data_IF_210712093671
#
_entry.id   IF_210712093671
#
_cell.length_a   1.000
_cell.length_b   1.000
_cell.length_c   1.000
_cell.angle_alpha   90.00
_cell.angle_beta   90.00
_cell.angle_gamma   90.00
#
_symmetry.space_group_name_H-M   'P 1'
#
loop_
_entity.id
_entity.type
_entity.pdbx_description
1 polymer ?
2 polymer ?
#
# COMPACT_ATOMS: atom_id res chain seq x y z
N UNK A 30 6.85 -22.36 19.38
CA UNK A 30 6.75 -22.30 20.86
C UNK A 30 6.44 -20.88 21.34
N UNK A 31 5.66 -20.14 20.57
CA UNK A 31 4.94 -18.98 21.11
C UNK A 31 3.75 -18.60 20.27
N UNK A 32 2.67 -18.13 20.90
CA UNK A 32 1.55 -17.70 20.09
C UNK A 32 1.83 -16.49 19.23
N UNK A 33 0.78 -16.05 18.56
CA UNK A 33 0.78 -14.88 17.72
C UNK A 33 0.24 -13.77 18.57
N UNK A 34 1.04 -12.74 18.76
CA UNK A 34 0.70 -11.67 19.68
C UNK A 34 -0.45 -10.87 19.09
N UNK A 35 -1.35 -10.36 19.93
CA UNK A 35 -2.50 -9.64 19.43
C UNK A 35 -2.12 -8.50 18.53
N UNK A 36 -2.99 -8.21 17.57
CA UNK A 36 -2.69 -7.15 16.61
C UNK A 36 -2.96 -5.80 17.22
N UNK A 37 -2.21 -4.84 16.74
CA UNK A 37 -2.30 -3.51 17.28
C UNK A 37 -1.79 -2.48 16.28
N UNK A 38 -2.51 -1.34 16.20
CA UNK A 38 -2.38 -0.38 15.12
C UNK A 38 -1.06 0.26 15.22
N UNK A 39 -0.47 0.58 14.09
CA UNK A 39 0.91 1.00 14.05
C UNK A 39 0.90 2.48 14.27
N UNK A 40 2.06 3.07 14.50
CA UNK A 40 2.10 4.41 15.02
C UNK A 40 3.47 4.94 14.88
N UNK A 41 3.60 6.28 14.97
CA UNK A 41 4.87 6.92 14.61
C UNK A 41 5.92 6.30 15.42
N UNK A 42 5.66 6.21 16.72
CA UNK A 42 6.67 5.70 17.59
C UNK A 42 6.96 4.24 17.31
N UNK A 43 5.94 3.42 17.07
CA UNK A 43 6.16 2.03 16.65
C UNK A 43 7.11 1.98 15.45
N UNK A 44 6.70 2.61 14.38
CA UNK A 44 7.58 2.71 13.28
C UNK A 44 8.97 3.14 13.77
N UNK A 45 9.07 4.27 14.47
CA UNK A 45 10.35 4.73 14.98
C UNK A 45 11.07 3.65 15.78
N UNK A 46 10.37 3.05 16.74
CA UNK A 46 10.98 2.04 17.60
C UNK A 46 11.46 0.80 16.84
N UNK A 47 10.65 0.34 15.90
CA UNK A 47 11.06 -0.75 15.05
C UNK A 47 12.25 -0.30 14.23
N UNK A 48 12.17 0.91 13.73
CA UNK A 48 13.21 1.42 12.87
C UNK A 48 14.50 1.30 13.64
N UNK A 49 14.46 1.65 14.90
CA UNK A 49 15.68 1.59 15.70
C UNK A 49 16.18 0.20 15.88
N UNK A 50 15.25 -0.68 16.21
CA UNK A 50 15.55 -2.05 16.62
C UNK A 50 16.25 -2.83 15.55
N UNK A 51 15.89 -2.59 14.31
CA UNK A 51 16.53 -3.28 13.21
C UNK A 51 17.85 -2.60 12.88
N UNK A 52 17.87 -1.27 12.83
CA UNK A 52 19.09 -0.53 12.57
C UNK A 52 20.20 -1.07 13.46
N UNK A 53 19.86 -1.29 14.72
CA UNK A 53 20.81 -1.77 15.70
C UNK A 53 21.17 -3.22 15.48
N UNK A 54 20.13 -4.05 15.36
CA UNK A 54 20.29 -5.47 15.09
C UNK A 54 21.15 -5.69 13.86
N UNK A 55 21.13 -4.73 12.94
CA UNK A 55 21.94 -4.81 11.73
C UNK A 55 21.29 -5.76 10.74
N UNK A 56 22.01 -6.08 9.67
CA UNK A 56 21.44 -6.89 8.60
C UNK A 56 20.16 -6.26 8.08
N UNK A 57 20.30 -5.05 7.52
CA UNK A 57 19.26 -4.46 6.70
C UNK A 57 19.89 -3.33 5.92
N UNK A 58 20.52 -2.39 6.62
CA UNK A 58 21.31 -1.34 5.98
C UNK A 58 22.22 -1.94 4.89
N UNK A 59 21.95 -1.58 3.64
CA UNK A 59 22.72 -2.07 2.51
C UNK A 59 22.35 -3.48 2.06
N UNK A 60 21.19 -3.98 2.51
CA UNK A 60 20.66 -5.22 1.98
C UNK A 60 19.94 -4.91 0.67
N UNK A 61 20.06 -5.82 -0.29
CA UNK A 61 19.34 -5.69 -1.54
C UNK A 61 17.86 -5.96 -1.30
N UNK A 62 17.01 -5.01 -1.69
CA UNK A 62 15.58 -5.18 -1.55
C UNK A 62 15.07 -6.35 -2.35
N UNK A 63 13.91 -6.85 -1.95
CA UNK A 63 13.18 -7.80 -2.71
C UNK A 63 11.74 -7.67 -2.32
N UNK A 64 10.86 -8.23 -3.12
CA UNK A 64 9.46 -8.30 -2.76
C UNK A 64 9.33 -9.26 -1.59
N UNK A 65 10.05 -10.38 -1.69
CA UNK A 65 10.01 -11.44 -0.69
C UNK A 65 10.70 -11.03 0.60
N UNK A 66 12.00 -10.72 0.50
CA UNK A 66 12.78 -10.26 1.65
C UNK A 66 12.02 -9.26 2.54
N UNK A 67 11.28 -8.34 1.91
CA UNK A 67 10.45 -7.39 2.63
C UNK A 67 9.29 -8.13 3.29
N UNK A 68 8.64 -9.03 2.56
CA UNK A 68 7.57 -9.83 3.13
C UNK A 68 8.02 -10.64 4.35
N UNK A 69 9.26 -11.17 4.32
CA UNK A 69 9.78 -11.93 5.47
C UNK A 69 9.93 -11.01 6.66
N UNK A 70 10.74 -9.97 6.52
CA UNK A 70 10.77 -8.87 7.48
C UNK A 70 9.33 -8.58 7.93
N UNK A 71 8.52 -8.11 7.00
CA UNK A 71 7.23 -7.59 7.36
C UNK A 71 6.33 -8.63 8.03
N UNK A 72 6.56 -9.91 7.79
CA UNK A 72 5.72 -10.93 8.43
C UNK A 72 6.17 -11.13 9.87
N UNK A 73 7.46 -11.43 10.01
CA UNK A 73 8.08 -11.63 11.31
C UNK A 73 7.66 -10.61 12.35
N UNK A 74 7.35 -9.39 11.93
CA UNK A 74 6.95 -8.34 12.86
C UNK A 74 5.51 -8.51 13.27
N UNK A 75 4.66 -8.83 12.30
CA UNK A 75 3.25 -9.01 12.56
C UNK A 75 3.10 -10.13 13.54
N UNK A 76 3.90 -11.15 13.28
CA UNK A 76 3.88 -12.32 14.08
C UNK A 76 4.31 -12.00 15.49
N UNK A 77 5.46 -11.34 15.56
CA UNK A 77 6.15 -11.16 16.81
C UNK A 77 5.48 -10.11 17.67
N UNK A 78 5.12 -8.99 17.04
CA UNK A 78 4.74 -7.74 17.72
C UNK A 78 3.36 -7.19 17.37
N UNK A 79 2.68 -7.80 16.41
CA UNK A 79 1.25 -7.52 16.19
C UNK A 79 0.91 -6.42 15.21
N UNK A 80 1.94 -5.92 14.53
CA UNK A 80 1.76 -4.84 13.57
C UNK A 80 1.52 -5.50 12.26
N UNK A 81 0.28 -5.41 11.80
CA UNK A 81 -0.12 -5.99 10.51
C UNK A 81 0.92 -5.64 9.47
N UNK A 82 0.92 -6.33 8.31
CA UNK A 82 1.99 -5.94 7.41
C UNK A 82 1.52 -5.16 6.20
N UNK A 83 1.02 -3.95 6.42
CA UNK A 83 0.62 -3.04 5.33
C UNK A 83 1.18 -1.62 5.56
N UNK A 84 2.31 -1.50 6.26
CA UNK A 84 2.86 -0.18 6.61
C UNK A 84 4.14 0.12 5.85
N UNK A 85 4.87 -0.91 5.45
CA UNK A 85 6.19 -0.72 4.85
C UNK A 85 6.11 -0.36 3.36
N UNK A 86 5.32 0.65 3.04
CA UNK A 86 5.08 1.03 1.66
C UNK A 86 6.02 2.13 1.35
N UNK A 87 6.25 2.37 0.09
CA UNK A 87 7.15 3.44 -0.27
C UNK A 87 6.57 4.20 -1.45
N UNK A 88 7.11 5.38 -1.66
CA UNK A 88 6.80 6.16 -2.83
C UNK A 88 7.20 5.33 -4.05
N UNK A 89 6.36 5.37 -5.12
CA UNK A 89 6.84 4.91 -6.44
C UNK A 89 8.07 5.68 -6.92
N UNK A 90 8.76 5.11 -7.89
CA UNK A 90 10.02 5.64 -8.37
C UNK A 90 9.82 6.46 -9.63
N UNK A 91 10.79 6.43 -10.55
CA UNK A 91 12.12 5.83 -10.42
C UNK A 91 13.03 6.78 -9.66
N UNK A 92 13.96 6.20 -8.92
CA UNK A 92 14.76 6.94 -7.92
C UNK A 92 14.52 6.35 -6.55
N UNK A 93 15.17 6.94 -5.55
CA UNK A 93 15.01 6.54 -4.15
C UNK A 93 13.54 6.41 -3.76
N UNK A 94 13.16 5.26 -3.20
CA UNK A 94 11.79 5.07 -2.78
C UNK A 94 11.70 5.47 -1.31
N UNK A 95 10.94 6.52 -1.03
CA UNK A 95 10.84 7.06 0.32
C UNK A 95 9.64 6.44 1.03
N UNK A 96 9.77 6.15 2.33
CA UNK A 96 8.74 5.40 3.02
C UNK A 96 7.55 6.25 3.31
N UNK A 97 6.37 5.65 3.27
CA UNK A 97 5.14 6.42 3.38
C UNK A 97 4.74 6.58 4.84
N UNK A 98 5.02 5.57 5.67
CA UNK A 98 4.64 5.57 7.13
C UNK A 98 5.66 6.39 7.95
N UNK A 99 5.24 7.56 8.41
CA UNK A 99 6.17 8.45 9.08
C UNK A 99 6.69 7.80 10.37
N UNK A 100 7.99 7.57 10.43
CA UNK A 100 8.58 6.90 11.60
C UNK A 100 9.41 5.66 11.26
N UNK A 101 9.03 5.00 10.17
CA UNK A 101 9.90 4.06 9.55
C UNK A 101 11.02 4.93 9.02
N UNK A 102 12.27 4.55 9.24
CA UNK A 102 13.40 5.41 8.83
C UNK A 102 14.34 4.67 7.90
N UNK A 103 13.73 3.94 7.00
CA UNK A 103 14.46 3.24 5.97
C UNK A 103 13.92 3.59 4.58
N UNK A 104 14.82 4.04 3.71
CA UNK A 104 14.46 4.37 2.34
C UNK A 104 15.11 3.33 1.46
N UNK A 105 14.51 3.09 0.30
CA UNK A 105 15.03 2.12 -0.66
C UNK A 105 15.84 2.89 -1.65
N UNK A 106 17.15 2.69 -1.61
CA UNK A 106 18.08 3.42 -2.46
C UNK A 106 18.51 2.58 -3.66
N UNK A 107 18.44 3.16 -4.88
CA UNK A 107 19.03 2.50 -6.02
C UNK A 107 20.52 2.81 -6.08
N UNK A 108 21.32 1.79 -6.36
CA UNK A 108 22.76 1.95 -6.55
C UNK A 108 23.08 1.60 -8.00
N UNK A 109 24.36 1.63 -8.35
CA UNK A 109 24.79 1.08 -9.64
C UNK A 109 24.78 -0.46 -9.56
N UNK A 110 24.79 -1.15 -10.72
CA UNK A 110 24.71 -2.61 -10.70
C UNK A 110 25.98 -3.26 -10.15
N UNK A 139 16.61 -1.57 -12.36
CA UNK A 139 17.31 -0.82 -11.31
C UNK A 139 17.10 -1.46 -9.92
N UNK A 140 18.20 -1.92 -9.33
CA UNK A 140 18.17 -2.73 -8.10
C UNK A 140 18.16 -1.82 -6.87
N UNK A 141 17.47 -2.24 -5.83
CA UNK A 141 17.29 -1.40 -4.65
C UNK A 141 17.92 -1.96 -3.39
N UNK A 142 18.37 -1.06 -2.53
CA UNK A 142 18.99 -1.44 -1.27
C UNK A 142 18.36 -0.64 -0.10
N UNK A 143 17.99 -1.37 0.95
CA UNK A 143 17.51 -0.81 2.21
C UNK A 143 18.60 0.08 2.76
N UNK A 144 18.21 1.27 3.22
CA UNK A 144 19.18 2.22 3.74
C UNK A 144 18.57 3.14 4.78
N UNK A 145 19.32 3.35 5.85
CA UNK A 145 18.84 4.06 7.01
C UNK A 145 19.09 5.55 6.82
N UNK A 146 18.16 6.35 7.30
CA UNK A 146 18.33 7.77 7.32
C UNK A 146 17.64 8.40 8.53
N UNK A 147 18.44 8.87 9.49
CA UNK A 147 17.91 9.54 10.68
C UNK A 147 17.04 10.74 10.30
N UNK A 148 17.44 11.49 9.28
CA UNK A 148 16.64 12.62 8.88
C UNK A 148 15.19 12.23 8.71
N UNK A 149 14.96 10.97 8.37
CA UNK A 149 13.60 10.53 8.14
C UNK A 149 12.78 10.50 9.42
N UNK A 150 13.46 10.55 10.57
CA UNK A 150 12.74 10.57 11.83
C UNK A 150 11.84 11.78 11.88
N UNK A 151 12.30 12.88 11.28
CA UNK A 151 11.64 14.17 11.36
C UNK A 151 11.09 14.70 10.05
N UNK A 152 11.63 14.22 8.92
CA UNK A 152 11.27 14.76 7.58
C UNK A 152 10.47 13.75 6.84
N UNK A 153 9.24 14.09 6.50
CA UNK A 153 8.32 13.12 5.96
C UNK A 153 8.14 13.26 4.44
N UNK A 154 9.20 12.91 3.71
CA UNK A 154 9.29 13.07 2.26
C UNK A 154 8.00 12.77 1.51
N UNK A 155 7.48 11.58 1.74
CA UNK A 155 6.33 11.08 1.00
C UNK A 155 5.21 12.08 1.01
N UNK A 156 4.98 12.68 2.16
CA UNK A 156 3.92 13.67 2.32
C UNK A 156 4.25 14.98 1.57
N UNK A 157 5.54 15.23 1.38
CA UNK A 157 5.99 16.31 0.51
C UNK A 157 5.67 15.97 -0.92
N UNK A 158 6.12 14.81 -1.38
CA UNK A 158 5.98 14.42 -2.80
C UNK A 158 5.00 13.26 -3.01
N UNK A 159 3.82 13.28 -2.43
CA UNK A 159 2.71 14.15 -2.73
C UNK A 159 1.65 13.64 -1.81
N UNK A 160 0.70 14.48 -1.45
CA UNK A 160 -0.46 14.11 -0.65
C UNK A 160 -1.33 12.91 -1.16
N UNK A 161 -0.95 11.73 -0.65
CA UNK A 161 -1.82 10.57 -0.43
C UNK A 161 -2.38 10.69 0.99
N UNK A 162 -2.38 11.91 1.53
CA UNK A 162 -2.63 12.23 2.95
C UNK A 162 -3.70 13.35 3.10
N UNK A 163 -4.77 13.06 3.84
CA UNK A 163 -5.92 13.95 4.04
C UNK A 163 -6.65 14.26 2.74
N UNK B 3 -4.70 -6.20 43.86
CA UNK B 3 -4.03 -6.13 42.51
C UNK B 3 -4.41 -7.34 41.65
N UNK B 4 -4.54 -7.14 40.35
CA UNK B 4 -4.70 -8.24 39.41
C UNK B 4 -3.31 -8.76 39.03
N UNK B 5 -3.06 -10.06 39.28
CA UNK B 5 -1.78 -10.68 38.94
C UNK B 5 -1.88 -11.64 37.77
N UNK B 6 -0.80 -11.75 37.02
CA UNK B 6 -0.74 -12.66 35.87
C UNK B 6 0.56 -13.46 35.89
N UNK B 7 0.52 -14.66 35.33
CA UNK B 7 1.73 -15.44 35.14
C UNK B 7 1.99 -15.65 33.69
N UNK B 8 3.26 -15.63 33.35
CA UNK B 8 3.65 -15.61 31.97
C UNK B 8 3.64 -17.00 31.42
N UNK B 9 2.78 -17.25 30.46
CA UNK B 9 2.69 -18.55 29.85
C UNK B 9 3.70 -18.73 28.76
N UNK B 10 4.38 -17.67 28.36
CA UNK B 10 5.41 -17.81 27.34
C UNK B 10 6.44 -16.72 27.55
N UNK B 11 7.56 -16.78 26.85
CA UNK B 11 8.48 -15.68 26.83
C UNK B 11 7.95 -14.66 25.86
N UNK B 12 8.16 -13.38 26.15
CA UNK B 12 7.93 -12.28 25.20
C UNK B 12 9.16 -11.42 25.12
N UNK B 13 9.59 -11.08 23.92
CA UNK B 13 10.63 -10.06 23.81
C UNK B 13 10.10 -8.79 23.16
N UNK B 14 10.26 -7.68 23.88
CA UNK B 14 9.89 -6.41 23.37
C UNK B 14 11.05 -5.88 22.56
N UNK B 15 10.75 -5.15 21.48
CA UNK B 15 11.75 -4.37 20.74
C UNK B 15 11.65 -2.90 21.08
N UNK B 16 10.68 -2.52 21.91
CA UNK B 16 10.46 -1.12 22.20
C UNK B 16 10.32 -0.85 23.65
N UNK B 17 10.93 0.23 24.11
CA UNK B 17 10.95 0.50 25.48
C UNK B 17 9.58 0.79 26.00
N UNK B 18 8.59 0.81 25.13
CA UNK B 18 7.25 0.97 25.61
C UNK B 18 6.61 -0.37 25.97
N UNK B 19 7.11 -1.46 25.39
CA UNK B 19 6.55 -2.78 25.62
C UNK B 19 7.45 -3.53 26.60
N UNK B 20 6.85 -4.33 27.49
CA UNK B 20 7.59 -4.95 28.62
C UNK B 20 7.99 -6.37 28.33
N UNK B 21 9.23 -6.55 27.91
CA UNK B 21 9.76 -7.87 27.67
C UNK B 21 9.56 -8.64 28.95
N UNK B 22 9.04 -9.87 28.87
CA UNK B 22 8.99 -10.75 30.05
C UNK B 22 9.34 -12.22 29.74
N UNK B 23 9.60 -12.96 30.82
CA UNK B 23 10.01 -14.35 30.75
C UNK B 23 8.93 -15.27 31.29
N UNK B 24 8.76 -16.42 30.65
CA UNK B 24 7.73 -17.37 31.04
C UNK B 24 7.83 -17.71 32.51
N UNK B 25 6.71 -17.65 33.21
CA UNK B 25 6.69 -17.87 34.65
C UNK B 25 6.81 -16.59 35.48
N UNK B 26 7.06 -15.46 34.81
CA UNK B 26 7.09 -14.19 35.51
C UNK B 26 5.71 -13.76 35.96
N UNK B 27 5.70 -13.09 37.11
CA UNK B 27 4.48 -12.53 37.68
C UNK B 27 4.44 -11.03 37.46
N UNK B 28 3.36 -10.56 36.86
CA UNK B 28 3.20 -9.16 36.58
C UNK B 28 1.86 -8.69 37.15
N UNK B 29 1.82 -7.40 37.48
CA UNK B 29 0.62 -6.73 37.93
C UNK B 29 0.08 -6.00 36.74
N UNK B 30 -1.19 -6.22 36.40
CA UNK B 30 -1.78 -5.49 35.29
C UNK B 30 -2.11 -4.12 35.82
N UNK B 31 -1.83 -3.10 35.03
CA UNK B 31 -2.16 -1.71 35.38
C UNK B 31 -3.26 -1.14 34.49
N UNK B 32 -3.29 -1.58 33.24
CA UNK B 32 -4.30 -1.17 32.29
C UNK B 32 -4.73 -2.37 31.44
N UNK B 33 -6.03 -2.67 31.44
CA UNK B 33 -6.60 -3.76 30.63
C UNK B 33 -7.33 -3.22 29.39
N UNK B 34 -6.92 -2.07 28.87
CA UNK B 34 -7.78 -1.41 27.90
C UNK B 34 -8.04 -2.26 26.66
N UNK B 35 -6.99 -2.81 26.06
CA UNK B 35 -7.12 -3.53 24.79
C UNK B 35 -6.82 -5.00 24.89
N UNK B 36 -6.35 -5.57 23.78
CA UNK B 36 -5.70 -6.88 23.77
C UNK B 36 -4.26 -6.78 24.26
N UNK B 37 -3.71 -5.57 24.27
CA UNK B 37 -2.41 -5.27 24.86
C UNK B 37 -2.63 -4.52 26.15
N UNK B 38 -1.93 -4.94 27.20
CA UNK B 38 -2.18 -4.45 28.54
C UNK B 38 -0.93 -3.85 29.09
N UNK B 39 -1.08 -2.83 29.93
CA UNK B 39 0.06 -2.24 30.59
C UNK B 39 0.21 -2.97 31.88
N UNK B 40 1.45 -3.31 32.23
CA UNK B 40 1.73 -4.07 33.44
C UNK B 40 3.05 -3.67 34.05
N UNK B 41 3.26 -4.16 35.27
CA UNK B 41 4.50 -3.96 36.01
C UNK B 41 5.07 -5.30 36.44
N UNK B 42 6.39 -5.40 36.42
CA UNK B 42 7.04 -6.65 36.75
C UNK B 42 7.36 -6.69 38.21
N UNK B 43 6.78 -7.66 38.91
CA UNK B 43 6.94 -7.78 40.37
C UNK B 43 8.38 -8.07 40.69
N UNK B 44 9.09 -8.62 39.71
CA UNK B 44 10.51 -8.85 39.81
C UNK B 44 11.28 -7.56 39.60
N UNK B 45 11.17 -7.04 38.38
CA UNK B 45 12.08 -6.01 37.87
C UNK B 45 11.60 -4.61 38.20
N UNK B 46 10.32 -4.49 38.57
CA UNK B 46 9.67 -3.20 38.76
C UNK B 46 9.59 -2.34 37.50
N UNK B 47 10.01 -2.91 36.37
CA UNK B 47 9.90 -2.22 35.10
C UNK B 47 8.49 -2.40 34.59
N UNK B 48 7.92 -1.34 34.02
CA UNK B 48 6.59 -1.38 33.42
C UNK B 48 6.62 -1.46 31.89
N UNK B 49 5.49 -1.80 31.30
CA UNK B 49 5.38 -1.68 29.87
C UNK B 49 4.10 -2.31 29.37
N UNK B 50 3.94 -2.33 28.06
CA UNK B 50 2.81 -3.03 27.49
C UNK B 50 3.20 -4.46 27.15
N UNK B 51 2.23 -5.37 27.34
CA UNK B 51 2.42 -6.82 27.16
C UNK B 51 1.26 -7.38 26.38
N UNK B 52 1.50 -8.44 25.58
CA UNK B 52 0.44 -9.07 24.82
C UNK B 52 -0.34 -9.94 25.74
N UNK B 53 -1.62 -9.65 25.94
CA UNK B 53 -2.41 -10.28 27.00
C UNK B 53 -2.64 -11.76 26.80
N UNK B 54 -2.59 -12.22 25.57
CA UNK B 54 -2.70 -13.66 25.28
C UNK B 54 -1.47 -14.49 25.71
N UNK B 55 -0.40 -13.85 26.17
CA UNK B 55 0.73 -14.56 26.68
C UNK B 55 0.65 -14.69 28.20
N UNK B 56 -0.32 -14.10 28.85
CA UNK B 56 -0.34 -14.24 30.29
C UNK B 56 -1.55 -15.03 30.75
N UNK B 57 -1.50 -15.48 32.01
CA UNK B 57 -2.59 -16.24 32.61
C UNK B 57 -2.93 -15.61 33.95
N UNK B 58 -4.19 -15.24 34.12
CA UNK B 58 -4.60 -14.51 35.30
C UNK B 58 -4.62 -15.43 36.48
N UNK B 59 -4.18 -14.95 37.64
CA UNK B 59 -4.09 -15.82 38.83
C UNK B 59 -4.81 -15.17 39.99
N UNK B 60 -5.70 -15.96 40.62
CA UNK B 60 -6.52 -15.47 41.71
C UNK B 60 -5.77 -15.59 43.03
N UNK B 61 -4.44 -15.46 42.97
CA UNK B 61 -3.55 -15.65 44.12
C UNK B 61 -3.51 -14.39 45.00
N UNK C 25 10.50 28.90 -15.77
CA UNK C 25 9.31 28.32 -16.37
C UNK C 25 9.52 26.85 -16.71
N UNK C 26 8.56 26.25 -17.39
CA UNK C 26 8.71 24.87 -17.80
C UNK C 26 7.47 24.01 -17.54
N UNK C 27 7.49 23.25 -16.45
CA UNK C 27 6.47 22.27 -16.15
C UNK C 27 6.67 21.63 -14.79
N UNK C 28 6.37 20.35 -14.67
CA UNK C 28 6.58 19.62 -13.43
C UNK C 28 5.37 19.81 -12.53
N UNK C 29 5.13 18.89 -11.58
CA UNK C 29 5.93 17.68 -11.36
C UNK C 29 5.88 17.24 -9.90
N UNK C 30 6.43 16.07 -9.57
CA UNK C 30 7.09 15.24 -10.56
C UNK C 30 6.12 14.50 -11.45
N UNK C 31 5.35 15.22 -12.24
CA UNK C 31 4.64 14.58 -13.37
C UNK C 31 3.38 15.15 -12.71
N UNK C 32 2.58 15.92 -13.47
CA UNK C 32 1.31 16.39 -12.95
C UNK C 32 0.30 15.29 -12.74
N UNK C 33 -0.87 15.71 -12.29
CA UNK C 33 -2.01 14.86 -12.01
C UNK C 33 -2.88 14.86 -13.26
N UNK C 34 -3.04 13.71 -13.88
CA UNK C 34 -3.71 13.65 -15.16
C UNK C 34 -5.17 14.01 -14.94
N UNK C 35 -5.86 14.56 -15.94
CA UNK C 35 -7.23 14.99 -15.76
C UNK C 35 -8.14 13.86 -15.43
N UNK C 36 -9.17 14.15 -14.67
CA UNK C 36 -10.07 13.10 -14.23
C UNK C 36 -10.99 12.73 -15.35
N UNK C 37 -11.47 11.51 -15.28
CA UNK C 37 -12.32 11.01 -16.33
C UNK C 37 -13.14 9.82 -15.87
N UNK C 38 -14.37 9.75 -16.30
CA UNK C 38 -15.30 8.81 -15.73
C UNK C 38 -14.88 7.47 -16.10
N UNK C 39 -15.18 6.52 -15.23
CA UNK C 39 -14.67 5.16 -15.34
C UNK C 39 -15.71 4.42 -16.12
N UNK C 40 -15.37 3.22 -16.55
CA UNK C 40 -16.13 2.55 -17.57
C UNK C 40 -15.71 1.10 -17.66
N UNK C 41 -16.58 0.30 -18.31
CA UNK C 41 -16.47 -1.14 -18.20
C UNK C 41 -15.12 -1.40 -18.68
N UNK C 42 -14.80 -0.79 -19.83
CA UNK C 42 -13.52 -1.12 -20.43
C UNK C 42 -12.39 -0.68 -19.53
N UNK C 43 -12.49 0.54 -19.03
CA UNK C 43 -11.49 1.02 -18.07
C UNK C 43 -11.34 -0.04 -17.00
N UNK C 44 -12.41 -0.31 -16.30
CA UNK C 44 -12.29 -1.33 -15.31
C UNK C 44 -11.60 -2.58 -15.91
N UNK C 45 -12.09 -3.05 -17.06
CA UNK C 45 -11.49 -4.23 -17.71
C UNK C 45 -10.01 -4.04 -17.99
N UNK C 46 -9.67 -2.92 -18.63
CA UNK C 46 -8.27 -2.62 -18.97
C UNK C 46 -7.39 -2.52 -17.75
N UNK C 47 -7.87 -1.87 -16.70
CA UNK C 47 -7.11 -1.79 -15.45
C UNK C 47 -7.01 -3.16 -14.92
N UNK C 48 -8.08 -3.91 -14.98
CA UNK C 48 -8.08 -5.24 -14.39
C UNK C 48 -6.94 -6.04 -15.02
N UNK C 49 -6.80 -5.91 -16.32
CA UNK C 49 -5.80 -6.65 -17.01
C UNK C 49 -4.43 -6.25 -16.57
N UNK C 50 -4.21 -4.94 -16.55
CA UNK C 50 -2.90 -4.31 -16.38
C UNK C 50 -2.28 -4.72 -15.11
N UNK C 51 -3.09 -4.87 -14.07
CA UNK C 51 -2.59 -5.29 -12.76
C UNK C 51 -2.42 -6.81 -12.66
N UNK C 52 -3.37 -7.57 -13.22
CA UNK C 52 -3.22 -9.04 -13.26
C UNK C 52 -1.88 -9.37 -13.86
N UNK C 53 -1.53 -8.69 -14.95
CA UNK C 53 -0.27 -8.93 -15.65
C UNK C 53 0.88 -8.47 -14.79
N UNK C 54 0.83 -7.21 -14.37
CA UNK C 54 1.88 -6.62 -13.54
C UNK C 54 2.14 -7.50 -12.34
N UNK C 55 1.14 -8.26 -11.92
CA UNK C 55 1.31 -9.15 -10.78
C UNK C 55 1.25 -8.36 -9.48
N UNK C 56 1.57 -9.02 -8.37
CA UNK C 56 1.46 -8.39 -7.05
C UNK C 56 0.05 -7.85 -6.82
N UNK C 57 -0.90 -8.75 -6.82
CA UNK C 57 -2.20 -8.46 -6.30
C UNK C 57 -2.84 -9.80 -6.06
N UNK C 58 -2.95 -10.61 -7.11
CA UNK C 58 -3.50 -11.95 -6.98
C UNK C 58 -2.90 -12.61 -5.77
N UNK C 59 -3.73 -12.92 -4.77
CA UNK C 59 -3.26 -13.55 -3.53
C UNK C 59 -2.60 -12.61 -2.52
N UNK C 60 -2.77 -11.30 -2.71
CA UNK C 60 -2.37 -10.32 -1.71
C UNK C 60 -3.48 -10.22 -0.68
N UNK C 61 -3.09 -10.08 0.57
CA UNK C 61 -4.03 -9.90 1.66
C UNK C 61 -4.61 -8.50 1.60
N UNK C 62 -5.93 -8.41 1.54
CA UNK C 62 -6.62 -7.12 1.52
C UNK C 62 -6.35 -6.29 2.76
N UNK C 63 -6.56 -5.00 2.60
CA UNK C 63 -6.55 -4.08 3.70
C UNK C 63 -7.35 -2.88 3.29
N UNK C 64 -7.73 -2.06 4.25
CA UNK C 64 -8.41 -0.85 3.91
C UNK C 64 -7.41 0.05 3.22
N UNK C 65 -6.20 0.09 3.78
CA UNK C 65 -5.13 0.94 3.26
C UNK C 65 -4.62 0.45 1.93
N UNK C 66 -4.07 -0.75 1.92
CA UNK C 66 -3.55 -1.35 0.69
C UNK C 66 -4.44 -1.07 -0.50
N UNK C 67 -5.77 -1.12 -0.29
CA UNK C 67 -6.71 -0.78 -1.35
C UNK C 67 -6.60 0.71 -1.66
N UNK C 68 -6.61 1.55 -0.65
CA UNK C 68 -6.47 3.00 -0.85
C UNK C 68 -5.19 3.37 -1.61
N UNK C 69 -4.09 2.66 -1.38
CA UNK C 69 -2.85 2.94 -2.10
C UNK C 69 -3.09 2.60 -3.55
N UNK C 70 -3.40 1.34 -3.83
CA UNK C 70 -3.84 0.96 -5.17
C UNK C 70 -4.74 2.06 -5.71
N UNK C 71 -5.86 2.27 -5.03
CA UNK C 71 -6.90 3.11 -5.56
C UNK C 71 -6.44 4.53 -5.76
N UNK C 72 -5.45 5.00 -5.02
CA UNK C 72 -5.01 6.39 -5.22
C UNK C 72 -4.07 6.56 -6.39
N UNK C 73 -3.09 5.70 -6.45
CA UNK C 73 -2.13 5.63 -7.52
C UNK C 73 -2.79 5.62 -8.88
N UNK C 74 -4.01 5.13 -8.99
CA UNK C 74 -4.69 5.09 -10.28
C UNK C 74 -5.25 6.47 -10.58
N UNK C 75 -5.93 7.05 -9.61
CA UNK C 75 -6.54 8.35 -9.81
C UNK C 75 -5.48 9.31 -10.24
N UNK C 76 -4.36 9.18 -9.57
CA UNK C 76 -3.24 10.03 -9.82
C UNK C 76 -2.74 9.85 -11.22
N UNK C 77 -2.53 8.60 -11.57
CA UNK C 77 -1.85 8.22 -12.78
C UNK C 77 -2.73 8.34 -14.01
N UNK C 78 -3.98 7.93 -13.87
CA UNK C 78 -4.86 7.74 -15.00
C UNK C 78 -6.21 8.44 -14.89
N UNK C 79 -6.45 9.13 -13.79
CA UNK C 79 -7.57 10.06 -13.70
C UNK C 79 -8.88 9.46 -13.27
N UNK C 80 -8.86 8.21 -12.84
CA UNK C 80 -10.07 7.54 -12.41
C UNK C 80 -10.21 7.76 -10.92
N UNK C 81 -11.20 8.59 -10.58
CA UNK C 81 -11.46 8.90 -9.17
C UNK C 81 -11.43 7.63 -8.36
N UNK C 82 -11.31 7.73 -7.03
CA UNK C 82 -11.28 6.44 -6.36
C UNK C 82 -12.57 6.17 -5.63
N UNK C 83 -13.61 5.84 -6.35
CA UNK C 83 -14.85 5.39 -5.75
C UNK C 83 -15.49 4.22 -6.50
N UNK C 84 -14.67 3.41 -7.17
CA UNK C 84 -15.16 2.32 -8.05
C UNK C 84 -14.86 0.94 -7.50
N UNK C 85 -13.81 0.85 -6.69
CA UNK C 85 -13.36 -0.45 -6.20
C UNK C 85 -14.17 -0.84 -4.98
N UNK C 86 -15.48 -0.94 -5.13
CA UNK C 86 -16.33 -1.29 -4.01
C UNK C 86 -16.74 -2.71 -4.21
N UNK C 87 -17.13 -3.37 -3.13
CA UNK C 87 -17.50 -4.75 -3.25
C UNK C 87 -18.80 -5.00 -2.51
N UNK C 88 -19.41 -6.15 -2.81
CA UNK C 88 -20.57 -6.59 -2.08
C UNK C 88 -20.18 -6.81 -0.63
N UNK C 89 -21.07 -6.48 0.32
CA UNK C 89 -20.86 -6.87 1.70
C UNK C 89 -20.80 -8.36 1.83
N UNK C 90 -20.33 -8.83 2.98
CA UNK C 90 -20.10 -10.25 3.20
C UNK C 90 -21.23 -10.85 4.01
N UNK C 91 -20.92 -11.85 4.83
CA UNK C 91 -19.67 -12.56 4.95
C UNK C 91 -19.58 -13.60 3.84
N UNK C 92 -18.35 -13.87 3.42
CA UNK C 92 -18.07 -14.66 2.22
C UNK C 92 -17.29 -13.83 1.22
N UNK C 93 -17.03 -14.42 0.06
CA UNK C 93 -16.37 -13.72 -1.03
C UNK C 93 -17.01 -12.38 -1.30
N UNK C 94 -16.22 -11.31 -1.35
CA UNK C 94 -16.75 -10.00 -1.67
C UNK C 94 -16.60 -9.77 -3.18
N UNK C 95 -17.75 -9.66 -3.85
CA UNK C 95 -17.79 -9.54 -5.30
C UNK C 95 -17.77 -8.08 -5.68
N UNK C 96 -17.10 -7.72 -6.77
CA UNK C 96 -16.92 -6.31 -7.07
C UNK C 96 -18.12 -5.77 -7.69
N UNK C 97 -18.42 -4.50 -7.41
CA UNK C 97 -19.66 -3.87 -7.85
C UNK C 97 -19.50 -3.31 -9.24
N UNK C 98 -18.30 -2.78 -9.57
CA UNK C 98 -18.04 -2.09 -10.88
C UNK C 98 -17.74 -3.06 -12.03
N UNK C 99 -18.73 -3.29 -12.89
CA UNK C 99 -18.63 -4.37 -13.86
C UNK C 99 -17.43 -4.06 -14.74
N UNK C 100 -16.45 -4.97 -14.71
CA UNK C 100 -15.22 -4.80 -15.52
C UNK C 100 -13.96 -4.89 -14.68
N UNK C 101 -14.08 -4.50 -13.43
CA UNK C 101 -13.08 -4.84 -12.48
C UNK C 101 -13.22 -6.35 -12.34
N UNK C 102 -12.13 -7.11 -12.49
CA UNK C 102 -12.23 -8.56 -12.44
C UNK C 102 -11.51 -9.17 -11.27
N UNK C 103 -11.60 -8.51 -10.12
CA UNK C 103 -10.96 -9.00 -8.90
C UNK C 103 -12.03 -9.11 -7.85
N UNK C 104 -12.04 -10.24 -7.17
CA UNK C 104 -12.95 -10.43 -6.05
C UNK C 104 -12.11 -10.55 -4.80
N UNK C 105 -12.72 -10.30 -3.65
CA UNK C 105 -12.01 -10.45 -2.38
C UNK C 105 -12.42 -11.79 -1.82
N UNK C 106 -11.47 -12.72 -1.74
CA UNK C 106 -11.77 -14.08 -1.27
C UNK C 106 -11.28 -14.26 0.16
N UNK C 107 -12.13 -14.78 1.04
CA UNK C 107 -11.66 -15.16 2.34
C UNK C 107 -11.02 -16.54 2.27
N UNK C 108 -9.89 -16.72 2.95
CA UNK C 108 -9.22 -18.02 3.06
C UNK C 108 -9.26 -18.45 4.50
N UNK C 109 -8.63 -19.58 4.80
CA UNK C 109 -8.38 -19.94 6.22
C UNK C 109 -7.28 -19.02 6.75
N UNK C 110 -7.21 -18.86 8.08
CA UNK C 110 -6.26 -17.90 8.64
C UNK C 110 -4.85 -18.47 8.85
N UNK C 111 -4.79 -19.69 9.40
CA UNK C 111 -3.63 -20.21 10.11
C UNK C 111 -3.78 -19.88 11.60
N UNK C 137 -11.62 -12.26 16.10
CA UNK C 137 -11.88 -13.25 15.05
C UNK C 137 -12.67 -12.63 13.88
N UNK C 138 -12.11 -12.73 12.68
CA UNK C 138 -12.83 -12.31 11.47
C UNK C 138 -12.17 -12.82 10.19
N UNK C 139 -12.93 -12.78 9.09
CA UNK C 139 -12.43 -13.13 7.80
C UNK C 139 -11.23 -12.25 7.51
N UNK C 140 -10.10 -12.87 7.15
CA UNK C 140 -9.04 -12.17 6.43
C UNK C 140 -9.28 -12.36 4.93
N UNK C 141 -9.05 -11.30 4.15
CA UNK C 141 -9.37 -11.33 2.72
C UNK C 141 -8.14 -11.22 1.82
N UNK C 142 -8.25 -11.83 0.64
CA UNK C 142 -7.19 -11.84 -0.35
C UNK C 142 -7.74 -11.49 -1.72
N UNK C 143 -7.08 -10.54 -2.37
CA UNK C 143 -7.40 -10.15 -3.74
C UNK C 143 -7.23 -11.37 -4.63
N UNK C 144 -8.15 -11.56 -5.56
CA UNK C 144 -8.12 -12.74 -6.42
C UNK C 144 -8.81 -12.49 -7.75
N UNK C 145 -8.15 -12.93 -8.82
CA UNK C 145 -8.57 -12.66 -10.18
C UNK C 145 -9.55 -13.70 -10.63
N UNK C 146 -10.55 -13.26 -11.40
CA UNK C 146 -11.50 -14.18 -11.99
C UNK C 146 -11.98 -13.65 -13.33
N UNK C 147 -11.53 -14.31 -14.40
CA UNK C 147 -11.93 -13.99 -15.77
C UNK C 147 -13.42 -14.08 -15.98
N UNK C 148 -14.08 -15.03 -15.36
CA UNK C 148 -15.54 -15.07 -15.44
C UNK C 148 -16.15 -13.70 -15.14
N UNK C 149 -15.52 -12.95 -14.25
CA UNK C 149 -16.08 -11.69 -13.85
C UNK C 149 -16.13 -10.71 -14.99
N UNK C 150 -15.38 -10.98 -16.06
CA UNK C 150 -15.40 -10.12 -17.25
C UNK C 150 -16.77 -10.05 -17.88
N UNK C 151 -17.50 -11.15 -17.73
CA UNK C 151 -18.82 -11.32 -18.34
C UNK C 151 -19.96 -11.47 -17.33
N UNK C 152 -19.64 -11.94 -16.12
CA UNK C 152 -20.66 -12.24 -15.12
C UNK C 152 -20.62 -11.18 -14.05
N UNK C 153 -21.75 -10.50 -13.85
CA UNK C 153 -21.81 -9.38 -12.97
C UNK C 153 -22.53 -9.72 -11.66
N UNK C 154 -21.90 -10.60 -10.86
CA UNK C 154 -22.44 -11.11 -9.58
C UNK C 154 -23.23 -10.10 -8.80
N UNK C 155 -22.58 -8.98 -8.47
CA UNK C 155 -23.17 -7.99 -7.59
C UNK C 155 -24.56 -7.62 -8.04
N UNK C 156 -24.75 -7.48 -9.34
CA UNK C 156 -26.04 -7.10 -9.90
C UNK C 156 -27.05 -8.25 -9.74
N UNK C 157 -26.54 -9.48 -9.73
CA UNK C 157 -27.34 -10.62 -9.39
C UNK C 157 -27.72 -10.50 -7.90
N UNK C 158 -26.72 -10.39 -7.03
CA UNK C 158 -26.87 -10.47 -5.57
C UNK C 158 -26.98 -9.10 -4.88
N UNK C 159 -27.46 -8.16 -5.66
CA UNK C 159 -28.74 -7.56 -5.49
C UNK C 159 -28.71 -6.21 -6.13
N UNK C 160 -29.80 -5.85 -6.78
CA UNK C 160 -29.95 -4.53 -7.37
C UNK C 160 -29.75 -3.33 -6.41
N UNK C 161 -28.49 -2.87 -6.44
CA UNK C 161 -28.08 -1.51 -6.09
C UNK C 161 -27.96 -0.65 -7.35
N UNK C 162 -28.68 -1.01 -8.40
CA UNK C 162 -28.46 -0.39 -9.70
C UNK C 162 -29.77 0.27 -10.17
N UNK C 163 -29.66 1.57 -10.49
CA UNK C 163 -30.82 2.43 -10.80
C UNK C 163 -32.03 2.14 -9.92
N UNK D 2 -3.67 23.47 -42.06
CA UNK D 2 -2.60 22.94 -41.16
C UNK D 2 -3.13 22.14 -39.94
N UNK D 3 -2.45 21.06 -39.57
CA UNK D 3 -2.88 20.20 -38.46
C UNK D 3 -2.33 20.64 -37.12
N UNK D 4 -3.05 20.34 -36.03
CA UNK D 4 -2.65 20.76 -34.67
C UNK D 4 -1.60 19.84 -34.09
N UNK D 5 -0.40 20.38 -33.83
CA UNK D 5 0.67 19.58 -33.24
C UNK D 5 0.97 19.93 -31.77
N UNK D 6 1.42 18.93 -31.02
CA UNK D 6 1.74 19.10 -29.61
C UNK D 6 3.07 18.43 -29.25
N UNK D 7 3.79 19.04 -28.30
CA UNK D 7 5.03 18.46 -27.80
C UNK D 7 4.80 17.99 -26.40
N UNK D 8 5.43 16.86 -26.06
CA UNK D 8 5.19 16.23 -24.77
C UNK D 8 6.09 16.87 -23.72
N UNK D 9 5.45 17.50 -22.74
CA UNK D 9 6.17 18.14 -21.68
C UNK D 9 6.55 17.13 -20.63
N UNK D 10 5.92 15.95 -20.61
CA UNK D 10 6.23 14.93 -19.62
C UNK D 10 6.05 13.56 -20.19
N UNK D 11 6.56 12.55 -19.52
CA UNK D 11 6.27 11.19 -19.94
C UNK D 11 4.87 10.78 -19.51
N UNK D 12 4.20 10.02 -20.36
CA UNK D 12 2.96 9.36 -19.96
C UNK D 12 3.03 7.88 -20.25
N UNK D 13 2.60 7.09 -19.29
CA UNK D 13 2.37 5.70 -19.59
C UNK D 13 0.88 5.35 -19.51
N UNK D 14 0.38 4.81 -20.61
CA UNK D 14 -0.95 4.30 -20.64
C UNK D 14 -0.91 2.89 -20.06
N UNK D 15 -2.01 2.49 -19.42
CA UNK D 15 -2.22 1.09 -19.07
C UNK D 15 -3.20 0.46 -20.04
N UNK D 16 -3.76 1.24 -20.93
CA UNK D 16 -4.84 0.71 -21.74
C UNK D 16 -4.62 1.01 -23.16
N UNK D 17 -4.90 0.03 -23.98
CA UNK D 17 -4.65 0.22 -25.36
C UNK D 17 -5.47 1.35 -25.94
N UNK D 18 -6.42 1.88 -25.20
CA UNK D 18 -7.18 2.99 -25.70
C UNK D 18 -6.44 4.28 -25.48
N UNK D 19 -5.51 4.31 -24.54
CA UNK D 19 -4.81 5.55 -24.22
C UNK D 19 -3.43 5.44 -24.78
N UNK D 20 -2.88 6.58 -25.24
CA UNK D 20 -1.62 6.59 -26.01
C UNK D 20 -0.41 6.92 -25.17
N UNK D 21 0.30 5.90 -24.72
CA UNK D 21 1.52 6.13 -23.94
C UNK D 21 2.42 7.02 -24.77
N UNK D 22 2.97 8.08 -24.20
CA UNK D 22 4.01 8.86 -24.90
C UNK D 22 5.23 9.33 -24.06
N UNK D 23 6.28 9.73 -24.75
CA UNK D 23 7.50 10.10 -24.12
C UNK D 23 7.66 11.59 -24.21
N UNK D 24 8.21 12.19 -23.17
CA UNK D 24 8.50 13.63 -23.16
C UNK D 24 9.30 14.01 -24.39
N UNK D 25 8.85 15.05 -25.08
CA UNK D 25 9.51 15.54 -26.28
C UNK D 25 8.86 15.00 -27.54
N UNK D 26 7.99 14.01 -27.39
CA UNK D 26 7.32 13.47 -28.54
C UNK D 26 6.35 14.49 -29.17
N UNK D 27 6.22 14.37 -30.48
CA UNK D 27 5.27 15.18 -31.22
C UNK D 27 4.08 14.33 -31.57
N UNK D 28 2.91 14.88 -31.27
CA UNK D 28 1.67 14.21 -31.63
C UNK D 28 0.77 15.17 -32.37
N UNK D 29 -0.12 14.59 -33.16
CA UNK D 29 -1.18 15.30 -33.84
C UNK D 29 -2.43 15.13 -33.05
N UNK D 30 -3.11 16.20 -32.69
CA UNK D 30 -4.36 16.02 -31.99
C UNK D 30 -5.39 15.65 -33.04
N UNK D 31 -6.26 14.72 -32.71
CA UNK D 31 -7.34 14.34 -33.61
C UNK D 31 -8.68 14.75 -33.04
N UNK D 32 -8.81 14.70 -31.72
CA UNK D 32 -10.05 15.07 -31.04
C UNK D 32 -9.75 15.86 -29.77
N UNK D 33 -10.24 17.10 -29.70
CA UNK D 33 -10.05 17.97 -28.52
C UNK D 33 -11.29 17.99 -27.62
N UNK D 34 -12.07 16.91 -27.60
CA UNK D 34 -13.39 17.01 -26.98
C UNK D 34 -13.30 17.43 -25.50
N UNK D 35 -12.50 16.70 -24.73
CA UNK D 35 -12.44 16.90 -23.28
C UNK D 35 -11.12 17.44 -22.77
N UNK D 36 -10.80 17.11 -21.51
CA UNK D 36 -9.46 17.31 -20.95
C UNK D 36 -8.58 16.21 -21.50
N UNK D 37 -9.18 15.12 -21.94
CA UNK D 37 -8.46 14.03 -22.60
C UNK D 37 -8.72 14.14 -24.08
N UNK D 38 -7.67 13.98 -24.87
CA UNK D 38 -7.70 14.23 -26.30
C UNK D 38 -7.21 13.01 -27.04
N UNK D 39 -7.78 12.76 -28.22
CA UNK D 39 -7.32 11.68 -29.05
C UNK D 39 -6.22 12.22 -29.90
N UNK D 40 -5.13 11.47 -30.04
CA UNK D 40 -4.02 11.93 -30.83
C UNK D 40 -3.31 10.78 -31.51
N UNK D 41 -2.43 11.14 -32.42
CA UNK D 41 -1.64 10.19 -33.18
C UNK D 41 -0.19 10.58 -33.02
N UNK D 42 0.67 9.57 -32.97
CA UNK D 42 2.09 9.81 -32.78
C UNK D 42 2.77 9.90 -34.11
N UNK D 43 3.40 11.04 -34.36
CA UNK D 43 4.07 11.28 -35.64
C UNK D 43 5.24 10.31 -35.78
N UNK D 44 5.71 9.82 -34.65
CA UNK D 44 6.75 8.84 -34.63
C UNK D 44 6.16 7.48 -34.98
N UNK D 45 5.31 6.99 -34.08
CA UNK D 45 4.93 5.59 -34.03
C UNK D 45 3.73 5.31 -34.90
N UNK D 46 3.02 6.38 -35.29
CA UNK D 46 1.75 6.27 -35.99
C UNK D 46 0.65 5.59 -35.19
N UNK D 47 0.91 5.29 -33.92
CA UNK D 47 -0.08 4.70 -33.03
C UNK D 47 -0.95 5.82 -32.46
N UNK D 48 -2.25 5.56 -32.41
CA UNK D 48 -3.24 6.51 -31.87
C UNK D 48 -3.69 6.15 -30.45
N UNK D 49 -4.29 7.12 -29.78
CA UNK D 49 -4.91 6.84 -28.52
C UNK D 49 -5.25 8.12 -27.84
N UNK D 50 -5.82 8.02 -26.64
CA UNK D 50 -6.17 9.20 -25.85
C UNK D 50 -5.00 9.60 -25.01
N UNK D 51 -4.87 10.91 -24.78
CA UNK D 51 -3.76 11.48 -24.01
C UNK D 51 -4.25 12.51 -23.04
N UNK D 52 -3.57 12.66 -21.90
CA UNK D 52 -3.95 13.71 -20.95
C UNK D 52 -3.42 15.07 -21.43
N UNK D 53 -4.34 15.96 -21.76
CA UNK D 53 -4.00 17.18 -22.49
C UNK D 53 -3.06 18.06 -21.71
N UNK D 54 -3.13 18.00 -20.38
CA UNK D 54 -2.21 18.78 -19.55
C UNK D 54 -0.76 18.28 -19.53
N UNK D 55 -0.45 17.24 -20.28
CA UNK D 55 0.93 16.82 -20.40
C UNK D 55 1.56 17.30 -21.71
N UNK D 56 0.77 17.92 -22.57
CA UNK D 56 1.33 18.35 -23.85
C UNK D 56 1.39 19.87 -23.93
N UNK D 57 2.14 20.35 -24.92
CA UNK D 57 2.25 21.77 -25.20
C UNK D 57 2.03 22.01 -26.68
N UNK D 58 1.08 22.89 -27.01
CA UNK D 58 0.70 23.11 -28.40
C UNK D 58 1.83 23.81 -29.08
N UNK D 59 2.07 23.51 -30.35
CA UNK D 59 3.18 24.16 -31.08
C UNK D 59 2.91 24.57 -32.52
N UNK D 60 3.75 25.52 -32.97
CA UNK D 60 4.17 25.69 -34.38
C UNK D 60 4.90 27.01 -34.56
N UNK D 61 4.16 28.12 -34.54
CA UNK D 61 4.76 29.45 -34.46
C UNK D 61 5.78 29.72 -35.57
#
# INVERSE_FOLDING_TARGET
GAMASSNTAATNADSAWLEAQEEEEVGFPVRPQVPLRPMTYKAALDISHFLKEKGGLEGLIWSQRRQEILDLWIYHTQGYFPDWQNYTPGPGIRYPLTFGWCFKLVPVEPEKVEEANEGENNSLLHPMSLHGMEDAEKEVLVWRFDSKLAFHHMARELHPEYYKDA
MEDIIVVALYDYVSWSPDDLSFQKGDQMVVLEESGEWWKARSLATRKEGYIPSNYVARVDSGGGTSGGGRHRRRQAERMSQIKRLLSEKK
GAMASSNTAATNADSAWLEAQEEEEVGFPVRPQVPLRPMTYKAALDISHFLKEKGGLEGLIWSQRRQEILDLWIYHTQGYFPDWQNYTPGPGIRYPLTFGWCFKLVPVEPEKVEEANEGENNSLLHPMSLHGMEDAEKEVLVWRFDSKLAFHHMARELHPEYYKDA
MEDIIVVALYDYVSWSPDDLSFQKGDQMVVLEESGEWWKARSLATRKEGYIPSNYVARVDSGGGTSGGGRHRRRQAERMSQIKRLLSEKK
#
